data_IF_361527032561
#
_entry.id   IF_361527032561
#
_cell.length_a   1.000
_cell.length_b   1.000
_cell.length_c   1.000
_cell.angle_alpha   90.00
_cell.angle_beta   90.00
_cell.angle_gamma   90.00
#
_symmetry.space_group_name_H-M   'P 1'
#
loop_
_entity.id
_entity.type
_entity.pdbx_description
1 polymer ?
#
# COMPACT_ATOMS: atom_id res chain seq x y z
N UNK A 1 8.99 -8.68 -0.11
CA UNK A 1 8.98 -7.59 -0.46
C UNK A 1 8.86 -6.50 0.69
N UNK A 2 9.40 -4.98 0.62
CA UNK A 2 9.68 -4.11 1.37
C UNK A 2 9.09 -2.89 0.95
N UNK A 3 7.80 -2.71 1.61
CA UNK A 3 6.77 -1.81 1.44
C UNK A 3 7.06 -0.51 2.18
N UNK A 4 6.81 0.69 1.61
CA UNK A 4 6.95 2.47 2.21
C UNK A 4 5.52 2.18 2.53
N UNK A 5 4.97 2.55 3.76
CA UNK A 5 3.59 2.64 4.23
C UNK A 5 3.05 4.41 4.40
N UNK A 6 4.66 5.05 4.14
CA UNK A 6 4.17 6.93 4.13
C UNK A 6 3.30 7.08 3.22
N UNK A 7 3.52 6.72 1.82
CA UNK A 7 3.13 6.89 0.66
C UNK A 7 1.60 6.83 0.38
N UNK A 8 0.71 6.23 1.66
CA UNK A 8 -0.37 5.80 1.63
C UNK A 8 -0.78 6.55 2.40
N UNK A 9 -2.31 7.16 2.20
CA UNK A 9 -3.19 7.95 2.66
C UNK A 9 -4.78 7.15 3.04
N UNK A 10 -4.53 6.46 4.30
CA UNK A 10 -5.82 6.52 4.57
C UNK A 10 -6.96 7.02 4.62
N UNK A 11 -8.15 6.71 4.54
CA UNK A 11 -9.59 7.20 4.73
C UNK A 11 -9.22 7.49 6.50
N UNK A 12 -10.13 8.65 6.56
CA UNK A 12 -10.30 9.11 7.93
C UNK A 12 -11.14 7.75 8.94
N UNK A 13 -11.83 7.19 8.33
CA UNK A 13 -12.39 5.82 8.90
C UNK A 13 -11.39 4.84 9.37
N UNK A 14 -10.56 4.72 8.95
CA UNK A 14 -9.21 3.78 9.39
C UNK A 14 -8.53 3.98 10.74
N UNK A 15 -8.20 5.47 11.06
CA UNK A 15 -8.11 6.06 12.78
C UNK A 15 -9.33 5.37 13.42
N UNK A 16 -10.65 5.97 13.12
CA UNK A 16 -11.63 6.13 14.00
C UNK A 16 -12.14 4.53 14.39
N UNK A 17 -11.47 3.09 13.37
CA UNK A 17 -11.84 1.92 13.35
C UNK A 17 -10.43 1.76 14.59
N UNK A 18 -9.60 1.99 13.98
CA UNK A 18 -8.19 2.07 15.38
C UNK A 18 -8.56 2.34 16.17
N UNK A 19 -9.02 3.20 16.80
CA UNK A 19 -9.23 4.03 18.19
C UNK A 19 -10.60 3.33 18.69
N UNK A 20 -10.94 2.94 18.21
CA UNK A 20 -13.02 2.26 18.89
C UNK A 20 -11.87 0.77 19.00
N UNK A 21 -11.37 0.06 18.27
CA UNK A 21 -11.00 -1.49 18.79
C UNK A 21 -9.70 -1.51 19.47
N UNK A 22 -9.01 -0.60 19.39
CA UNK A 22 -8.06 -0.38 20.49
C UNK A 22 -6.58 -1.10 19.72
N UNK A 23 -6.53 -1.11 18.27
CA UNK A 23 -5.75 -1.63 17.55
C UNK A 23 -4.21 -1.17 17.18
N UNK A 24 -3.66 -2.19 17.20
CA UNK A 24 -2.01 -1.24 16.74
C UNK A 24 -2.08 -1.20 15.42
N UNK A 25 -1.02 -0.40 14.62
CA UNK A 25 -0.93 -0.62 13.15
C UNK A 25 -0.97 -1.59 12.80
N UNK A 26 -0.10 -2.96 13.45
CA UNK A 26 0.17 -4.02 12.62
C UNK A 26 -1.00 -4.75 12.40
N UNK A 27 -2.05 -4.77 13.32
CA UNK A 27 -3.31 -5.64 13.34
C UNK A 27 -4.39 -4.60 12.10
N UNK A 28 -4.57 -3.28 12.30
CA UNK A 28 -4.60 -2.55 11.36
C UNK A 28 -4.51 -3.23 9.76
N UNK A 29 -2.90 -3.06 9.42
CA UNK A 29 -2.25 -4.07 8.20
C UNK A 29 -2.65 -5.18 8.04
N UNK A 30 -2.72 -6.16 9.10
CA UNK A 30 -3.30 -7.60 9.02
C UNK A 30 -4.63 -7.70 8.79
N UNK A 31 -5.64 -6.41 8.27
CA UNK A 31 -7.18 -6.91 8.60
C UNK A 31 -7.73 -5.83 7.84
N UNK A 32 -7.24 -4.74 7.76
CA UNK A 32 -7.68 -3.82 6.19
C UNK A 32 -6.97 -3.47 5.61
N UNK A 33 -7.65 -3.12 3.95
CA UNK A 33 -6.58 -2.50 2.88
C UNK A 33 -5.76 -1.24 3.62
N UNK A 34 -6.18 -0.38 4.30
CA UNK A 34 -5.51 0.92 4.49
C UNK A 34 -5.65 1.50 3.46
N UNK A 35 -6.46 1.56 2.63
CA UNK A 35 -6.50 2.85 1.21
C UNK A 35 -5.74 2.17 -0.09
N UNK A 36 -5.43 1.04 0.30
CA UNK A 36 -4.59 0.27 -1.01
C UNK A 36 -5.54 -1.23 -1.27
N UNK A 37 -6.64 -1.02 -2.31
CA UNK A 37 -7.32 -1.63 -3.19
C UNK A 37 -6.73 -2.73 -3.62
N UNK A 38 -5.82 -2.38 -4.58
CA UNK A 38 -5.20 -3.38 -5.20
C UNK A 38 -3.34 -3.31 -5.39
N UNK A 39 -2.82 -4.10 -5.60
CA UNK A 39 -1.61 -3.93 -6.09
C UNK A 39 -0.60 -4.99 -6.85
N UNK A 40 -0.23 -4.25 -7.67
CA UNK A 40 0.60 -4.63 -8.97
C UNK A 40 2.29 -5.00 -9.26
N UNK A 41 2.88 -5.92 -9.29
CA UNK A 41 4.54 -5.94 -9.47
C UNK A 41 4.51 -5.77 -10.46
N UNK A 42 5.45 -4.94 -11.21
CA UNK A 42 5.75 -4.76 -12.35
C UNK A 42 7.77 -4.63 -12.49
N UNK A 43 7.98 -4.76 -13.71
CA UNK A 43 9.16 -4.59 -13.87
C UNK A 43 9.53 -3.01 -13.46
N UNK A 44 10.61 -2.50 -12.82
CA UNK A 44 11.06 -0.96 -12.62
C UNK A 44 10.87 0.20 -13.82
N UNK A 45 11.69 -0.50 -14.58
CA UNK A 45 11.38 -0.02 -16.22
C UNK A 45 9.89 0.07 -16.77
N UNK A 46 8.78 -0.11 -15.98
CA UNK A 46 7.24 -0.15 -16.45
C UNK A 46 7.34 0.79 -15.54
N UNK A 47 7.52 1.14 -14.21
CA UNK A 47 6.25 1.51 -13.09
C UNK A 47 5.84 2.78 -13.56
N UNK A 48 7.17 4.13 -13.63
CA UNK A 48 6.36 4.88 -14.40
C UNK A 48 5.60 5.36 -15.41
N UNK A 49 5.78 4.60 -16.61
CA UNK A 49 4.45 4.61 -17.59
C UNK A 49 3.27 4.27 -16.83
N UNK A 50 3.55 3.18 -16.34
CA UNK A 50 2.18 2.28 -15.33
C UNK A 50 1.10 3.08 -14.40
N UNK A 51 2.53 4.27 -13.38
CA UNK A 51 1.64 5.28 -12.87
C UNK A 51 1.29 6.18 -13.36
N UNK A 52 1.75 6.66 -14.63
CA UNK A 52 1.36 7.87 -15.80
C UNK A 52 0.01 7.33 -15.94
N UNK A 53 -0.38 6.01 -16.69
CA UNK A 53 -1.63 5.65 -17.38
C UNK A 53 -2.81 5.46 -16.42
N UNK A 54 -2.34 5.13 -15.42
CA UNK A 54 -3.38 5.17 -14.35
C UNK A 54 -4.44 6.16 -14.24
N UNK A 55 -2.93 7.55 -13.70
CA UNK A 55 -3.54 8.98 -13.42
C UNK A 55 -4.41 9.20 -14.41
N UNK A 56 -4.24 8.82 -15.75
CA UNK A 56 -4.70 9.59 -16.89
C UNK A 56 -5.96 9.03 -17.01
N UNK A 57 -6.56 7.73 -16.24
CA UNK A 57 -7.23 7.20 -16.03
C UNK A 57 -8.57 7.59 -14.99
N UNK A 58 -7.85 8.74 -14.28
CA UNK A 58 -8.35 9.34 -12.57
C UNK A 58 -8.13 8.63 -11.49
N UNK A 59 -7.71 7.26 -11.66
CA UNK A 59 -6.64 6.78 -10.38
C UNK A 59 -5.51 7.74 -10.11
N UNK A 60 -5.60 6.94 -8.26
CA UNK A 60 -4.56 7.54 -7.64
C UNK A 60 -3.56 6.46 -7.18
N UNK A 61 -2.97 6.02 -8.58
CA UNK A 61 -1.83 4.82 -8.28
C UNK A 61 -0.25 5.48 -7.09
N UNK A 62 -0.22 5.03 -5.98
CA UNK A 62 1.38 5.05 -5.46
C UNK A 62 2.56 3.88 -5.26
N UNK A 63 3.18 4.28 -5.53
CA UNK A 63 4.48 3.50 -5.30
C UNK A 63 4.89 2.62 -4.54
N UNK A 64 4.54 1.41 -4.11
CA UNK A 64 4.53 1.05 -2.58
C UNK A 64 5.80 0.56 -1.98
N UNK A 65 6.96 0.24 -2.92
CA UNK A 65 8.27 -0.40 -2.62
C UNK A 65 8.81 -1.28 -3.77
N UNK A 66 9.55 -2.50 -3.19
CA UNK A 66 10.41 -3.10 -4.08
C UNK A 66 9.97 -4.22 -4.06
N UNK A 67 9.98 -5.37 -4.46
CA UNK A 67 10.44 -6.56 -4.21
C UNK A 67 11.58 -6.95 -4.26
N UNK A 68 12.11 -7.59 -2.89
CA UNK A 68 13.50 -8.15 -2.64
C UNK A 68 13.16 -9.92 -2.39
N UNK A 69 14.34 -10.22 -2.88
CA UNK A 69 15.02 -11.51 -2.73
C UNK A 69 14.57 -12.19 -1.12
N UNK A 70 14.05 -12.92 -0.10
CA UNK A 70 14.24 -13.17 1.19
C UNK A 70 12.68 -14.34 1.52
N UNK A 71 13.68 -14.92 2.56
CA UNK A 71 12.11 -15.77 2.79
C UNK A 71 11.27 -15.59 4.13
N UNK A 72 11.43 -14.81 4.74
CA UNK A 72 10.39 -13.97 5.73
C UNK A 72 9.10 -13.31 4.68
N UNK A 73 7.87 -13.47 5.31
CA UNK A 73 6.27 -13.09 5.12
C UNK A 73 6.47 -11.46 5.32
N UNK A 74 6.66 -10.18 4.20
CA UNK A 74 6.45 -9.34 4.06
C UNK A 74 6.72 -7.78 5.02
N UNK A 75 7.79 -7.25 5.49
CA UNK A 75 8.39 -6.07 6.16
C UNK A 75 7.21 -4.93 5.75
N UNK A 76 6.57 -4.20 6.83
CA UNK A 76 5.77 -2.78 6.55
C UNK A 76 6.79 -1.56 6.70
#
# INVERSE_FOLDING_TARGET
ARVDTRGIAPLPIFDYLKQLGDLSDEEMYGTFNMGIGLVAALPQAQADGFVKALRQKGEAPVILGDIVKGEAKITL
#
